data_IF_992754878477
#
_entry.id   IF_992754878477
#
_cell.length_a   1.000
_cell.length_b   1.000
_cell.length_c   1.000
_cell.angle_alpha   90.00
_cell.angle_beta   90.00
_cell.angle_gamma   90.00
#
_symmetry.space_group_name_H-M   'P 1'
#
loop_
_entity.id
_entity.type
_entity.pdbx_description
1 polymer ?
#
# COMPACT_ATOMS: atom_id res chain seq x y z
N UNK A 1 36.23 13.16 11.23
CA UNK A 1 34.60 12.30 11.62
C UNK A 1 33.10 12.81 10.99
N UNK A 2 32.72 12.49 9.98
CA UNK A 2 31.47 12.84 9.35
C UNK A 2 30.53 12.22 9.43
N UNK A 3 29.18 12.63 10.18
CA UNK A 3 28.28 12.18 10.52
C UNK A 3 26.97 12.79 9.38
N UNK A 4 26.65 11.71 8.71
CA UNK A 4 25.58 12.32 7.54
C UNK A 4 24.59 12.37 8.30
N UNK A 5 23.30 13.37 8.65
CA UNK A 5 22.27 13.09 9.32
C UNK A 5 21.13 13.82 8.30
N UNK A 6 20.23 12.91 8.12
CA UNK A 6 18.98 12.33 6.84
C UNK A 6 18.09 13.36 7.57
N UNK A 7 17.83 14.66 7.15
CA UNK A 7 16.52 14.80 6.83
C UNK A 7 15.23 13.92 6.83
N UNK A 8 14.20 13.78 7.44
CA UNK A 8 13.07 12.92 7.12
C UNK A 8 11.94 13.61 6.95
N UNK A 9 11.88 14.77 7.05
CA UNK A 9 10.80 15.63 7.43
C UNK A 9 10.19 16.63 5.62
N UNK A 10 10.79 15.70 4.31
CA UNK A 10 10.28 16.21 2.81
C UNK A 10 11.28 17.04 2.30
N UNK A 11 11.66 17.13 1.37
CA UNK A 11 12.45 18.32 0.47
C UNK A 11 11.97 19.44 0.56
N UNK A 12 10.32 20.15 0.32
CA UNK A 12 9.84 21.36 0.35
C UNK A 12 9.76 21.81 1.89
N UNK A 13 9.60 20.86 3.04
CA UNK A 13 9.36 21.26 4.33
C UNK A 13 11.11 21.71 4.56
N UNK A 14 12.34 21.32 4.35
CA UNK A 14 13.75 21.51 4.67
C UNK A 14 13.80 22.90 3.78
N UNK A 15 13.82 23.05 2.64
CA UNK A 15 13.81 24.11 1.43
C UNK A 15 13.05 25.47 2.27
N UNK A 16 11.72 25.00 2.64
CA UNK A 16 10.92 26.42 3.22
C UNK A 16 11.76 27.22 4.63
N UNK A 17 11.88 25.46 5.50
CA UNK A 17 12.67 26.31 6.70
C UNK A 17 14.20 26.67 6.14
N UNK A 18 14.92 26.14 5.36
CA UNK A 18 15.84 27.33 5.32
C UNK A 18 15.85 28.54 4.92
N UNK A 19 14.52 28.79 4.24
CA UNK A 19 14.50 30.03 3.21
C UNK A 19 13.78 31.09 4.42
N UNK A 20 13.19 30.61 5.32
CA UNK A 20 12.27 31.17 6.10
C UNK A 20 13.71 31.71 7.50
N UNK A 21 14.74 30.69 7.86
CA UNK A 21 15.89 31.09 8.25
C UNK A 21 16.85 32.24 7.60
N UNK A 22 17.03 32.14 6.47
CA UNK A 22 17.59 33.19 5.87
C UNK A 22 17.08 34.83 5.57
N UNK A 23 15.83 34.96 6.38
CA UNK A 23 14.91 36.08 5.37
C UNK A 23 14.52 36.73 7.13
N UNK A 24 14.37 35.89 7.97
CA UNK A 24 14.32 36.02 9.60
C UNK A 24 15.43 36.52 10.12
N UNK A 25 15.21 37.83 11.07
CA UNK A 25 16.39 38.49 11.49
C UNK A 25 16.53 38.69 13.01
N UNK A 26 16.01 37.55 13.92
CA UNK A 26 15.80 37.24 15.11
C UNK A 26 16.65 35.49 15.22
N UNK A 27 17.38 35.35 16.12
CA UNK A 27 17.65 33.96 16.62
C UNK A 27 16.46 33.29 17.42
N UNK A 28 16.06 31.58 16.24
CA UNK A 28 15.06 31.15 16.73
C UNK A 28 16.08 30.06 17.06
N UNK A 29 14.93 29.08 18.22
CA UNK A 29 14.89 27.61 18.40
C UNK A 29 14.20 26.55 17.62
N UNK A 30 14.83 25.86 16.98
CA UNK A 30 14.26 25.03 16.64
C UNK A 30 13.83 23.81 16.32
N UNK A 31 13.41 22.62 17.37
CA UNK A 31 13.14 21.65 18.09
C UNK A 31 13.41 20.59 16.89
N UNK A 32 13.69 19.85 17.02
CA UNK A 32 14.44 18.52 16.03
C UNK A 32 14.46 17.28 16.78
N UNK A 33 13.65 16.46 16.06
CA UNK A 33 13.90 14.95 16.65
C UNK A 33 14.66 14.25 15.92
N UNK A 34 16.04 13.60 16.97
CA UNK A 34 16.76 12.80 16.66
C UNK A 34 16.22 11.49 16.90
N UNK A 35 16.46 10.42 15.57
CA UNK A 35 16.31 9.17 15.98
C UNK A 35 17.16 8.46 15.39
N UNK A 36 17.72 7.46 16.01
CA UNK A 36 19.15 6.37 15.38
C UNK A 36 18.31 4.83 15.19
N UNK A 37 18.30 4.36 14.41
CA UNK A 37 18.38 3.17 13.59
C UNK A 37 16.62 2.42 13.63
N UNK A 38 16.07 3.84 13.15
CA UNK A 38 14.23 3.99 12.96
C UNK A 38 13.85 2.96 12.07
N UNK A 39 12.99 1.83 12.63
CA UNK A 39 12.63 0.66 11.74
C UNK A 39 11.77 0.93 10.76
N UNK A 40 11.72 0.45 9.60
CA UNK A 40 10.96 0.57 8.43
C UNK A 40 9.30 0.87 8.39
N UNK A 41 8.68 0.34 9.27
CA UNK A 41 7.71 0.46 9.65
C UNK A 41 7.33 1.37 10.18
N UNK A 42 7.83 2.10 11.30
CA UNK A 42 8.00 3.81 12.03
C UNK A 42 8.06 4.87 10.36
N UNK A 43 9.10 4.49 9.83
CA UNK A 43 9.38 5.50 9.09
C UNK A 43 8.17 5.66 7.84
N UNK A 44 7.49 4.11 7.18
CA UNK A 44 6.25 3.84 6.42
C UNK A 44 4.83 5.28 7.56
N UNK A 45 4.95 4.48 8.26
CA UNK A 45 4.02 5.38 9.21
C UNK A 45 4.12 6.94 9.09
N UNK A 46 5.14 7.09 9.87
CA UNK A 46 5.38 8.82 9.23
C UNK A 46 5.44 9.45 8.10
N UNK A 47 6.01 8.71 6.98
CA UNK A 47 5.49 9.25 5.47
C UNK A 47 3.72 9.28 5.21
N UNK A 48 3.56 8.57 5.77
CA UNK A 48 1.61 8.66 5.55
C UNK A 48 1.41 9.39 6.32
N UNK A 49 1.74 10.14 7.78
CA UNK A 49 0.97 11.49 8.21
C UNK A 49 1.36 12.32 7.74
N UNK A 50 2.66 12.57 7.52
CA UNK A 50 3.33 13.67 7.07
C UNK A 50 2.43 14.22 5.36
N UNK A 51 2.04 13.15 4.60
CA UNK A 51 1.76 12.93 3.17
C UNK A 51 0.10 13.19 3.06
N UNK A 52 -0.69 12.59 3.86
CA UNK A 52 -1.97 12.40 4.19
C UNK A 52 -3.26 13.53 3.84
N UNK A 53 -2.04 14.77 3.93
CA UNK A 53 -3.43 15.79 3.39
C UNK A 53 -2.68 16.37 1.95
N UNK A 54 -1.60 16.17 1.32
CA UNK A 54 -1.11 16.40 0.17
C UNK A 54 -1.21 15.70 -1.21
N UNK A 55 -1.66 16.54 -1.80
CA UNK A 55 -2.00 15.90 -3.32
C UNK A 55 -0.89 15.26 -4.25
N UNK A 56 0.62 15.50 -3.28
CA UNK A 56 1.67 14.40 -3.72
C UNK A 56 2.05 13.79 -2.40
N UNK A 57 2.56 12.60 -2.20
CA UNK A 57 3.05 11.57 -2.87
C UNK A 57 1.15 10.93 -3.32
N UNK A 58 1.13 9.99 -4.40
CA UNK A 58 0.26 9.15 -4.52
C UNK A 58 -0.73 8.12 -3.34
N UNK A 59 -2.19 8.70 -3.08
CA UNK A 59 -2.59 8.08 -2.60
C UNK A 59 -2.37 6.35 -2.26
N UNK A 60 -2.24 5.87 -3.35
CA UNK A 60 -1.98 4.21 -3.15
C UNK A 60 -0.85 4.60 -2.22
N UNK A 61 0.47 4.66 -2.48
CA UNK A 61 0.99 4.65 -1.35
C UNK A 61 1.18 4.79 -0.27
N UNK A 62 0.65 6.15 -0.20
CA UNK A 62 0.04 6.89 1.78
C UNK A 62 -0.72 5.61 2.38
N UNK A 63 -1.53 5.38 1.52
CA UNK A 63 -2.54 4.49 2.05
C UNK A 63 -1.85 2.91 2.67
N UNK A 64 -1.15 2.46 1.55
CA UNK A 64 -0.34 1.30 2.17
C UNK A 64 0.74 1.20 3.32
N UNK A 65 1.04 2.48 3.68
CA UNK A 65 2.08 2.91 4.55
C UNK A 65 1.20 3.54 5.74
N UNK A 66 -0.11 3.65 5.65
CA UNK A 66 -0.89 3.87 6.76
C UNK A 66 -1.07 2.91 7.90
N UNK A 67 -0.38 2.37 9.13
CA UNK A 67 -0.63 0.97 9.99
C UNK A 67 -1.79 1.61 10.55
N UNK A 68 -2.43 2.72 10.82
CA UNK A 68 -3.41 3.34 11.81
C UNK A 68 -4.82 2.76 10.86
N UNK A 69 -4.84 2.48 9.46
CA UNK A 69 -6.15 1.87 8.75
C UNK A 69 -6.16 0.48 8.84
N UNK A 70 -6.71 -0.06 9.63
CA UNK A 70 -6.50 -1.85 9.91
C UNK A 70 -6.90 -2.70 8.60
N UNK A 71 -8.26 -2.12 7.95
CA UNK A 71 -8.34 -2.68 6.60
C UNK A 71 -7.40 -2.15 5.10
N UNK A 72 -6.86 -1.73 5.02
CA UNK A 72 -5.78 -1.04 4.65
C UNK A 72 -4.69 -2.09 4.74
N UNK A 73 -4.08 -2.32 5.93
CA UNK A 73 -3.23 -3.12 6.41
C UNK A 73 -3.64 -4.71 6.22
N UNK A 74 -4.34 -5.06 6.73
CA UNK A 74 -4.99 -6.38 5.83
C UNK A 74 -4.91 -6.21 5.00
N UNK A 75 -5.58 -5.57 4.05
CA UNK A 75 -5.32 -5.93 2.65
C UNK A 75 -3.93 -5.91 1.86
N UNK A 76 -3.02 -4.93 2.37
CA UNK A 76 -1.63 -4.72 1.94
C UNK A 76 -1.15 -6.02 2.18
N UNK A 77 -1.12 -6.85 3.41
CA UNK A 77 -0.92 -8.12 4.16
C UNK A 77 -1.20 -9.00 3.14
N UNK A 78 -2.17 -9.37 2.57
CA UNK A 78 -3.17 -10.08 1.98
C UNK A 78 -2.72 -10.29 0.81
N UNK A 79 -2.77 -9.16 -0.03
CA UNK A 79 -2.33 -9.16 -1.74
C UNK A 79 -1.24 -9.29 -1.75
N UNK A 80 -0.05 -8.94 -0.61
CA UNK A 80 1.36 -9.05 -0.59
C UNK A 80 2.04 -10.69 -0.64
N UNK A 81 0.74 -11.34 -0.07
CA UNK A 81 1.50 -12.88 0.92
C UNK A 81 0.23 -13.45 -0.73
N UNK A 82 -0.25 -12.75 -1.65
CA UNK A 82 -1.43 -14.09 -2.04
C UNK A 82 -0.62 -14.42 -3.60
N UNK A 83 -0.20 -15.29 -4.28
CA UNK A 83 0.24 -15.87 -5.59
C UNK A 83 0.00 -14.83 -6.71
N UNK A 84 -0.93 -14.72 -6.55
CA UNK A 84 -1.41 -13.58 -7.66
C UNK A 84 -1.36 -12.38 -7.95
N UNK A 85 -2.34 -11.93 -6.58
CA UNK A 85 -1.86 -10.68 -6.28
C UNK A 85 -0.91 -9.66 -6.30
N UNK A 86 0.14 -10.51 -5.33
CA UNK A 86 1.16 -9.83 -5.23
C UNK A 86 2.34 -9.45 -6.61
N UNK A 87 1.93 -9.99 -7.82
CA UNK A 87 2.29 -10.11 -8.84
C UNK A 87 1.86 -9.29 -9.79
N UNK A 88 0.95 -8.84 -9.66
CA UNK A 88 -0.48 -8.09 -10.37
C UNK A 88 -0.31 -6.53 -9.85
N UNK A 89 -0.09 -6.35 -8.60
CA UNK A 89 -1.00 -5.17 -7.63
C UNK A 89 0.66 -4.13 -7.50
N UNK A 90 -0.39 -2.66 -7.99
CA UNK A 90 0.50 -1.63 -7.79
C UNK A 90 0.22 -1.02 -7.12
N UNK A 91 1.23 -0.78 -5.76
CA UNK A 91 1.11 -0.15 -4.77
C UNK A 91 1.65 1.14 -4.49
N UNK A 92 2.23 1.50 -5.23
CA UNK A 92 2.82 2.68 -5.21
C UNK A 92 2.61 3.87 -6.34
N UNK A 93 1.53 3.52 -6.93
CA UNK A 93 0.83 4.50 -8.27
C UNK A 93 -0.66 4.25 -7.77
N UNK A 94 -1.45 5.52 -8.11
CA UNK A 94 -2.96 5.71 -8.12
C UNK A 94 -3.79 4.59 -9.13
N UNK A 95 -2.63 5.20 -10.27
CA UNK A 95 -3.85 4.54 -11.96
C UNK A 95 -2.13 3.47 -12.23
N UNK A 96 -2.19 2.64 -12.79
CA UNK A 96 -0.86 1.72 -13.40
C UNK A 96 -0.37 2.53 -14.59
N UNK A 97 1.00 2.72 -14.18
CA UNK A 97 1.94 2.87 -15.54
C UNK A 97 1.39 2.34 -16.58
N UNK A 98 1.13 3.05 -18.20
CA UNK A 98 0.87 2.49 -19.02
C UNK A 98 2.38 1.60 -19.85
N UNK A 99 3.43 1.64 -19.06
CA UNK A 99 4.67 0.77 -19.32
C UNK A 99 5.09 -0.44 -18.48
N UNK A 100 4.02 -0.02 -17.19
CA UNK A 100 4.23 -1.24 -16.14
C UNK A 100 3.67 -2.71 -16.68
N UNK A 101 4.17 -3.72 -15.65
CA UNK A 101 3.98 -5.03 -16.16
C UNK A 101 2.24 -5.45 -15.07
N UNK A 102 2.06 -4.30 -14.28
CA UNK A 102 1.30 -4.90 -12.85
C UNK A 102 -0.06 -4.30 -13.87
N UNK A 103 -1.37 -4.52 -13.18
CA UNK A 103 -2.55 -4.51 -13.94
C UNK A 103 -3.76 -3.95 -12.96
N UNK A 104 -3.59 -3.83 -11.89
CA UNK A 104 -4.29 -2.91 -11.11
C UNK A 104 -3.50 -2.14 -9.92
N UNK A 105 -3.77 -1.23 -9.49
CA UNK A 105 -3.59 -0.22 -8.38
C UNK A 105 -3.58 -0.77 -7.25
N UNK A 106 -2.99 -0.79 -6.18
CA UNK A 106 -4.06 -0.99 -4.64
C UNK A 106 -4.74 0.22 -4.17
N UNK A 107 -4.96 1.36 -4.83
CA UNK A 107 -5.84 2.41 -4.76
C UNK A 107 -7.45 1.65 -4.92
N UNK A 108 -7.23 1.02 -6.43
CA UNK A 108 -8.53 0.72 -6.81
C UNK A 108 -8.90 -0.73 -6.28
N UNK A 109 -8.44 -1.63 -5.79
CA UNK A 109 -8.81 -2.57 -4.65
C UNK A 109 -9.15 -2.13 -3.45
N UNK A 110 -8.58 -1.12 -2.92
CA UNK A 110 -8.76 0.09 -1.49
C UNK A 110 -9.98 0.85 -1.73
N UNK A 111 -10.71 1.17 -2.70
CA UNK A 111 -11.85 1.60 -3.08
C UNK A 111 -12.58 0.91 -3.62
N UNK A 112 -12.61 -0.04 -4.07
CA UNK A 112 -13.50 -1.26 -4.43
C UNK A 112 -14.08 -2.26 -2.59
N UNK A 113 -13.29 -2.39 -1.98
CA UNK A 113 -13.01 -2.80 -0.73
C UNK A 113 -14.24 -1.56 0.01
N UNK A 114 -13.72 -0.27 0.30
CA UNK A 114 -14.50 0.19 1.39
C UNK A 114 -15.61 0.24 1.09
N UNK A 115 -16.46 0.28 -0.55
CA UNK A 115 -17.66 -0.04 -1.07
C UNK A 115 -18.40 -1.10 -0.54
N UNK A 116 -17.72 -2.11 -0.42
CA UNK A 116 -18.34 -3.39 0.12
C UNK A 116 -18.63 -3.97 1.50
N UNK A 117 -17.54 -3.26 2.03
CA UNK A 117 -16.89 -3.68 3.42
C UNK A 117 -17.57 -2.98 4.45
N UNK A 118 -18.29 -2.17 4.01
CA UNK A 118 -19.42 -1.16 4.75
C UNK A 118 -20.80 -1.46 4.40
N UNK A 119 -21.09 -2.05 3.53
CA UNK A 119 -22.37 -2.16 2.69
C UNK A 119 -23.48 -3.19 3.64
N UNK A 120 -23.02 -3.66 4.80
CA UNK A 120 -23.92 -4.46 5.35
C UNK A 120 -24.52 -3.42 7.34
N UNK A 121 -25.30 -3.70 7.84
CA UNK A 121 -25.08 -3.61 9.05
C UNK A 121 -24.06 -3.44 9.97
N UNK A 122 -23.32 -4.15 10.00
CA UNK A 122 -22.14 -4.32 10.50
C UNK A 122 -20.85 -4.15 9.19
N UNK A 123 -19.48 -3.61 9.65
CA UNK A 123 -18.45 -3.68 8.65
C UNK A 123 -18.17 -5.03 8.86
N UNK A 124 -17.83 -5.64 7.36
CA UNK A 124 -17.13 -6.90 6.93
C UNK A 124 -15.60 -7.20 7.78
N UNK A 125 -15.60 -8.14 8.66
CA UNK A 125 -13.91 -9.14 9.07
C UNK A 125 -13.23 -8.76 7.54
N UNK A 126 -11.88 -9.04 8.27
CA UNK A 126 -11.25 -9.15 6.82
C UNK A 126 -11.28 -10.28 6.74
N UNK A 127 -11.49 -11.47 7.19
CA UNK A 127 -11.36 -12.79 5.98
C UNK A 127 -12.87 -12.85 5.06
N UNK A 128 -13.76 -12.35 5.32
CA UNK A 128 -15.13 -11.88 4.64
C UNK A 128 -14.22 -11.19 3.57
N UNK A 129 -13.28 -10.28 3.64
CA UNK A 129 -13.17 -9.61 2.68
C UNK A 129 -12.11 -10.20 1.55
N UNK A 130 -11.15 -10.44 1.91
CA UNK A 130 -10.13 -11.81 1.56
C UNK A 130 -10.92 -12.92 0.34
N UNK A 131 -12.22 -12.93 1.20
CA UNK A 131 -12.97 -14.23 0.51
C UNK A 131 -13.73 -13.87 -0.86
N UNK A 132 -14.27 -12.28 -0.61
CA UNK A 132 -14.85 -11.49 -1.57
C UNK A 132 -13.58 -11.51 -2.39
N UNK A 133 -12.70 -11.05 -2.37
CA UNK A 133 -11.49 -11.05 -3.26
C UNK A 133 -11.13 -12.46 -3.92
N UNK A 134 -10.72 -13.32 -3.37
CA UNK A 134 -10.77 -14.74 -3.73
C UNK A 134 -11.85 -15.31 -4.60
N UNK A 135 -13.19 -14.84 -4.27
CA UNK A 135 -14.12 -15.11 -5.36
C UNK A 135 -14.27 -14.21 -6.70
N UNK A 136 -13.59 -13.34 -6.83
CA UNK A 136 -13.37 -12.15 -7.81
C UNK A 136 -11.94 -12.22 -8.82
N UNK A 137 -10.66 -13.21 -8.00
CA UNK A 137 -10.02 -13.75 -8.54
C UNK A 137 -10.86 -15.21 -9.66
N UNK A 138 -11.39 -15.97 -8.64
CA UNK A 138 -11.94 -16.91 -9.64
C UNK A 138 -12.88 -16.57 -10.17
N UNK A 139 -13.87 -15.40 -10.61
CA UNK A 139 -14.52 -15.34 -11.76
C UNK A 139 -13.91 -14.61 -12.79
N UNK A 140 -12.79 -13.95 -12.32
CA UNK A 140 -12.19 -13.15 -13.80
C UNK A 140 -11.00 -14.20 -14.43
N UNK A 141 -10.73 -15.15 -13.64
CA UNK A 141 -9.60 -16.47 -14.40
C UNK A 141 -8.13 -15.47 -14.61
N UNK A 142 -8.19 -14.39 -13.79
CA UNK A 142 -6.69 -13.80 -13.73
C UNK A 142 -5.26 -14.17 -14.02
N UNK A 143 -5.45 -15.88 -12.85
CA UNK A 143 -4.22 -16.56 -12.87
C UNK A 143 -3.96 -16.94 -14.33
N UNK A 144 -5.25 -17.69 -14.98
CA UNK A 144 -4.82 -18.56 -16.11
C UNK A 144 -4.65 -17.41 -17.09
N UNK A 145 -5.35 -16.07 -17.50
CA UNK A 145 -5.21 -15.63 -18.44
C UNK A 145 -3.34 -15.04 -18.09
N UNK A 146 -2.58 -14.65 -17.12
CA UNK A 146 -1.82 -14.53 -16.80
C UNK A 146 -0.33 -14.94 -17.13
N UNK A 147 -0.75 -16.53 -17.18
CA UNK A 147 0.01 -17.82 -17.32
C UNK A 147 0.12 -18.35 -18.75
N UNK A 148 -0.92 -17.81 -19.32
CA UNK A 148 -1.43 -18.15 -20.35
C UNK A 148 -2.01 -19.98 -20.37
N UNK A 149 -1.94 -20.50 -21.85
CA UNK A 149 -2.74 -21.79 -22.18
C UNK A 149 -1.43 -23.15 -21.46
N UNK A 150 -0.57 -22.04 -21.00
CA UNK A 150 0.67 -22.89 -20.77
C UNK A 150 0.75 -23.70 -19.66
N UNK A 151 0.13 -23.59 -18.30
CA UNK A 151 -0.04 -24.04 -17.56
C UNK A 151 -1.03 -24.65 -16.92
N UNK A 152 -1.64 -25.59 -17.90
CA UNK A 152 -2.81 -26.42 -17.32
C UNK A 152 -2.48 -27.57 -16.83
N UNK A 153 -1.71 -28.03 -15.28
CA UNK A 153 -0.97 -29.10 -14.91
C UNK A 153 -1.02 -28.54 -12.70
N UNK A 154 -1.91 -29.23 -12.15
CA UNK A 154 -2.62 -30.49 -12.14
C UNK A 154 -3.60 -30.09 -10.79
N UNK A 155 -4.69 -30.27 -10.56
CA UNK A 155 -5.29 -30.56 -9.72
C UNK A 155 -6.41 -31.28 -10.40
N UNK A 156 -6.46 -32.18 -10.84
CA UNK A 156 -7.67 -33.40 -10.70
C UNK A 156 -8.11 -33.30 -9.64
N UNK A 157 -8.69 -33.16 -8.77
CA UNK A 157 -9.82 -33.37 -7.42
C UNK A 157 -10.29 -34.71 -7.92
N UNK A 158 -9.23 -35.85 -7.11
CA UNK A 158 -10.07 -37.34 -6.86
C UNK A 158 -10.97 -37.45 -6.37
N UNK A 159 -12.23 -37.17 -6.98
CA UNK A 159 -13.56 -37.51 -6.50
C UNK A 159 -13.69 -39.12 -5.97
N UNK A 160 -13.13 -39.18 -5.16
CA UNK A 160 -12.91 -41.03 -4.44
C UNK A 160 -14.36 -40.92 -3.60
N UNK A 161 -15.17 -41.41 -4.49
CA UNK A 161 -16.35 -42.04 -4.45
C UNK A 161 -15.80 -43.70 -3.88
N UNK A 162 -15.60 -43.93 -2.39
CA UNK A 162 -16.10 -44.90 -2.14
C UNK A 162 -16.87 -45.28 -1.06
N UNK A 163 -17.54 -46.38 -1.49
CA UNK A 163 -18.86 -46.65 -0.49
C UNK A 163 -18.81 -46.84 1.18
#
# INVERSE_FOLDING_TARGET
>A
MDAVIKLFDGQHRAAGLTEFCRTYGEPISIPLMLTHNLPLKARQQFFSDINNNVSKPAAAINMAYDGRNEVAQGMVTFLSQHDTFAEVTDFEHNVVPAKSKLWVSFKALSDATAKFANAGSKPLEMGDIESIWEAWLALTQIEAIRHGPARRITSATTFSSTR
#
